data_IF_705248980790
#
_entry.id   IF_705248980790
#
_cell.length_a   1.000
_cell.length_b   1.000
_cell.length_c   1.000
_cell.angle_alpha   90.00
_cell.angle_beta   90.00
_cell.angle_gamma   90.00
#
_symmetry.space_group_name_H-M   'P 1'
#
loop_
_entity.id
_entity.type
_entity.pdbx_description
1 polymer ?
#
# COMPACT_ATOMS: atom_id res chain seq x y z
N UNK A 1 4.92 -25.94 18.27
CA UNK A 1 4.48 -24.76 17.43
C UNK A 1 4.80 -24.74 16.19
N UNK A 2 4.06 -25.14 15.13
CA UNK A 2 4.21 -25.15 13.78
C UNK A 2 5.03 -23.72 13.66
N UNK A 3 5.89 -24.25 12.34
CA UNK A 3 6.26 -23.07 11.69
C UNK A 3 5.58 -22.80 10.60
N UNK A 4 5.68 -21.80 9.97
CA UNK A 4 5.35 -21.20 8.52
C UNK A 4 5.84 -22.15 7.44
N UNK A 5 6.63 -22.85 7.33
CA UNK A 5 7.47 -23.36 6.18
C UNK A 5 7.07 -25.02 6.77
N UNK A 6 6.62 -25.16 7.37
CA UNK A 6 5.83 -26.69 7.72
C UNK A 6 4.70 -26.90 6.48
N UNK A 7 4.75 -28.68 6.41
CA UNK A 7 3.48 -28.67 5.25
C UNK A 7 1.87 -28.30 6.27
N UNK A 8 1.09 -27.48 5.72
CA UNK A 8 -0.17 -27.00 6.15
C UNK A 8 -0.70 -28.07 6.10
N UNK A 9 -2.19 -28.07 6.46
CA UNK A 9 -2.92 -29.23 6.62
C UNK A 9 -3.99 -29.21 5.46
N UNK A 10 -4.79 -30.52 4.80
CA UNK A 10 -4.90 -30.24 3.91
C UNK A 10 -6.27 -29.16 3.40
N UNK A 11 -6.97 -28.42 4.83
CA UNK A 11 -7.82 -27.79 4.81
C UNK A 11 -7.17 -26.14 4.35
N UNK A 12 -6.40 -26.14 4.47
CA UNK A 12 -5.51 -25.05 4.28
C UNK A 12 -5.04 -24.66 3.39
N UNK A 13 -4.42 -25.76 2.71
CA UNK A 13 -3.61 -26.02 0.98
C UNK A 13 -5.00 -25.70 0.03
N UNK A 14 -6.27 -26.09 0.23
CA UNK A 14 -7.06 -25.98 -0.55
C UNK A 14 -8.41 -24.83 -0.57
N UNK A 15 -7.77 -23.97 0.41
CA UNK A 15 -8.07 -22.32 0.47
C UNK A 15 -7.36 -21.83 -0.25
N UNK A 16 -5.74 -22.02 0.35
CA UNK A 16 -4.69 -21.49 -0.76
C UNK A 16 -4.93 -21.43 -2.21
N UNK A 17 -5.20 -22.68 -2.55
CA UNK A 17 -4.96 -22.87 -3.70
C UNK A 17 -6.61 -22.20 -4.61
N UNK A 18 -7.62 -22.11 -4.01
CA UNK A 18 -9.15 -21.53 -4.23
C UNK A 18 -8.41 -19.80 -4.32
N UNK A 19 -8.20 -19.24 -3.44
CA UNK A 19 -7.14 -18.10 -3.52
C UNK A 19 -6.46 -17.64 -4.95
N UNK A 20 -5.68 -18.12 -4.88
CA UNK A 20 -4.57 -18.47 -5.87
C UNK A 20 -5.66 -18.17 -7.55
N UNK A 21 -6.14 -19.55 -7.52
CA UNK A 21 -6.93 -19.34 -8.86
C UNK A 21 -8.23 -18.26 -9.25
N UNK A 22 -8.70 -17.69 -7.79
CA UNK A 22 -9.49 -16.48 -7.99
C UNK A 22 -8.63 -14.95 -8.12
N UNK A 23 -7.44 -15.07 -8.22
CA UNK A 23 -6.55 -14.08 -8.34
C UNK A 23 -6.23 -14.11 -9.33
N UNK A 24 -5.94 -15.22 -10.17
CA UNK A 24 -5.77 -15.66 -11.46
C UNK A 24 -6.69 -14.95 -12.63
N UNK A 25 -7.73 -14.70 -11.95
CA UNK A 25 -9.10 -14.72 -12.88
C UNK A 25 -9.08 -12.76 -13.13
N UNK A 26 -8.75 -12.29 -11.69
CA UNK A 26 -8.81 -10.88 -11.17
C UNK A 26 -7.52 -10.24 -11.34
N UNK A 27 -6.50 -10.84 -11.22
CA UNK A 27 -5.49 -9.53 -11.58
C UNK A 27 -4.92 -10.15 -12.58
N UNK A 28 -4.21 -9.33 -13.69
CA UNK A 28 -3.33 -10.02 -15.03
C UNK A 28 -2.46 -10.73 -14.39
N UNK A 29 -2.00 -11.72 -14.98
CA UNK A 29 -0.16 -12.55 -14.85
C UNK A 29 1.04 -11.48 -15.28
N UNK A 30 1.85 -11.55 -14.21
CA UNK A 30 3.35 -11.13 -14.91
C UNK A 30 3.74 -11.98 -15.91
N UNK A 31 4.12 -10.94 -17.10
CA UNK A 31 4.48 -11.01 -17.96
C UNK A 31 5.92 -10.40 -18.26
N UNK A 32 6.92 -11.52 -18.20
CA UNK A 32 8.64 -10.73 -18.06
C UNK A 32 8.88 -9.86 -19.07
N UNK A 33 9.29 -8.88 -18.90
CA UNK A 33 9.92 -7.61 -20.08
C UNK A 33 9.04 -6.50 -20.68
N UNK A 34 7.20 -7.33 -20.55
CA UNK A 34 5.80 -6.78 -21.25
C UNK A 34 5.11 -6.29 -20.02
N UNK A 35 4.92 -6.57 -19.12
CA UNK A 35 4.02 -5.74 -18.04
C UNK A 35 4.71 -5.42 -16.52
N UNK A 36 4.57 -4.49 -15.97
CA UNK A 36 5.03 -4.57 -14.45
C UNK A 36 3.68 -3.92 -13.72
N UNK A 37 3.16 -4.67 -12.40
CA UNK A 37 2.55 -5.03 -11.42
C UNK A 37 2.41 -4.12 -10.45
N UNK A 38 2.30 -2.57 -10.03
CA UNK A 38 2.45 -1.78 -9.16
C UNK A 38 1.05 -2.17 -7.85
N UNK A 39 1.14 -2.44 -6.34
CA UNK A 39 0.17 -2.59 -5.65
C UNK A 39 0.35 -1.29 -4.48
N UNK A 40 -0.43 -1.26 -3.88
CA UNK A 40 -0.81 -0.45 -2.67
C UNK A 40 -1.79 -1.30 -1.91
N UNK A 41 -1.47 -1.65 0.02
CA UNK A 41 -1.71 -2.59 0.81
C UNK A 41 -1.69 -2.13 1.88
N UNK A 42 -2.78 -1.27 2.99
CA UNK A 42 -2.71 -1.31 4.40
C UNK A 42 -3.36 -2.75 4.89
N UNK A 43 -2.29 -3.04 5.50
CA UNK A 43 -2.39 -4.13 5.98
C UNK A 43 -2.31 -4.22 7.74
N UNK A 44 -3.74 -4.32 8.03
CA UNK A 44 -3.95 -3.70 9.34
C UNK A 44 -3.55 -4.58 10.55
N UNK A 45 -2.39 -4.01 11.45
CA UNK A 45 -1.77 -3.83 12.20
C UNK A 45 -0.57 -5.36 11.83
N UNK A 46 -0.08 -5.00 10.57
CA UNK A 46 0.86 -5.95 10.28
C UNK A 46 2.20 -6.01 11.46
N UNK A 47 1.72 -6.98 12.58
CA UNK A 47 2.63 -6.99 13.17
C UNK A 47 3.23 -8.45 13.74
N UNK A 48 2.46 -8.91 14.78
CA UNK A 48 2.78 -10.22 15.85
C UNK A 48 1.58 -11.19 14.43
N UNK A 49 1.56 -12.55 15.25
CA UNK A 49 1.56 -13.79 15.00
C UNK A 49 1.22 -14.95 15.51
N UNK A 50 -0.42 -15.03 15.86
CA UNK A 50 -0.71 -16.45 16.77
C UNK A 50 0.00 -17.84 15.59
N UNK A 51 1.36 -18.48 16.32
CA UNK A 51 2.02 -19.99 15.71
C UNK A 51 1.06 -21.38 15.71
N UNK A 52 -0.21 -20.86 15.31
CA UNK A 52 -0.92 -22.42 14.66
C UNK A 52 -1.69 -22.02 13.46
N UNK A 53 -2.03 -23.19 12.69
CA UNK A 53 -2.78 -22.93 11.29
C UNK A 53 -4.31 -22.47 11.73
N UNK A 54 -4.68 -22.67 12.16
CA UNK A 54 -5.71 -22.13 12.79
C UNK A 54 -6.09 -21.43 14.32
N UNK A 55 -6.69 -20.02 14.49
CA UNK A 55 -6.18 -19.25 15.58
C UNK A 55 -7.87 -19.41 16.28
N UNK A 56 -7.68 -19.44 17.57
CA UNK A 56 -9.32 -19.74 18.08
C UNK A 56 -9.69 -18.38 18.91
N UNK A 57 -11.31 -18.24 19.10
CA UNK A 57 -11.94 -17.16 19.57
C UNK A 57 -10.79 -16.21 20.94
N UNK A 58 -9.83 -17.57 21.81
CA UNK A 58 -8.80 -16.77 22.59
C UNK A 58 -7.56 -16.47 22.55
N UNK A 59 -6.94 -16.59 21.40
CA UNK A 59 -5.99 -16.36 20.60
C UNK A 59 -5.78 -14.55 20.37
N UNK A 60 -4.87 -14.44 20.48
CA UNK A 60 -4.43 -13.10 20.44
C UNK A 60 -2.78 -12.66 20.13
N UNK A 61 -2.30 -12.21 18.70
CA UNK A 61 -3.56 -11.58 17.94
C UNK A 61 -4.15 -12.89 17.00
N UNK A 62 -5.18 -12.24 16.57
CA UNK A 62 -5.92 -13.50 15.72
C UNK A 62 -5.30 -13.80 14.39
N UNK A 63 -4.25 -12.96 13.79
CA UNK A 63 -3.45 -13.35 12.83
C UNK A 63 -2.58 -14.69 12.73
N UNK A 64 -2.89 -15.95 12.28
CA UNK A 64 -2.11 -16.82 12.09
C UNK A 64 -1.29 -17.24 11.02
N UNK A 65 -0.95 -18.72 10.74
CA UNK A 65 -0.09 -19.08 9.60
C UNK A 65 -0.96 -19.09 8.64
N UNK A 66 -2.11 -20.03 8.67
CA UNK A 66 -2.70 -19.54 7.41
C UNK A 66 -3.25 -18.27 6.16
N UNK A 67 -3.85 -17.17 7.47
CA UNK A 67 -3.65 -15.88 7.33
C UNK A 67 -2.29 -15.38 6.24
N UNK A 68 -1.07 -15.94 6.97
CA UNK A 68 0.26 -15.51 6.40
C UNK A 68 0.67 -16.38 5.00
N UNK A 69 -0.05 -17.49 4.84
CA UNK A 69 -0.09 -18.01 3.44
C UNK A 69 -0.90 -17.24 2.16
N UNK A 70 -2.22 -16.68 2.71
CA UNK A 70 -3.06 -16.14 2.17
C UNK A 70 -2.58 -14.65 1.78
N UNK A 71 -2.27 -13.70 2.45
CA UNK A 71 -1.02 -12.49 2.90
C UNK A 71 -0.34 -12.80 1.42
N UNK A 72 1.07 -13.76 1.71
CA UNK A 72 1.51 -13.96 0.68
C UNK A 72 1.34 -14.19 -0.45
N UNK A 73 0.30 -14.91 -0.93
CA UNK A 73 -0.33 -15.03 -2.37
C UNK A 73 -0.95 -14.40 -2.99
N UNK A 74 -1.28 -13.09 -2.09
CA UNK A 74 -1.90 -11.68 -2.56
C UNK A 74 -0.60 -11.22 -3.23
N UNK A 75 0.53 -11.10 -2.43
CA UNK A 75 1.41 -9.99 -2.42
C UNK A 75 2.28 -10.45 -3.75
N UNK A 76 2.16 -11.76 -4.08
CA UNK A 76 3.13 -12.57 -4.88
C UNK A 76 2.40 -12.58 -6.60
N UNK A 77 1.08 -11.50 -6.70
CA UNK A 77 0.61 -11.25 -7.54
C UNK A 77 1.11 -9.78 -8.28
N UNK A 78 1.83 -9.07 -7.54
CA UNK A 78 2.37 -7.87 -7.90
C UNK A 78 4.27 -7.66 -8.53
N UNK A 79 4.85 -7.21 -8.82
CA UNK A 79 6.46 -6.84 -9.01
C UNK A 79 6.54 -6.02 -7.70
N UNK A 80 5.92 -4.93 -7.48
CA UNK A 80 6.19 -4.18 -6.06
C UNK A 80 4.79 -4.15 -5.61
N UNK A 81 4.98 -4.15 -4.31
CA UNK A 81 3.43 -3.79 -3.51
C UNK A 81 3.82 -2.66 -2.16
N UNK A 82 3.82 -1.68 -1.99
CA UNK A 82 3.56 -0.87 -1.13
C UNK A 82 2.56 -1.36 0.60
N UNK A 83 3.19 -1.15 1.50
CA UNK A 83 2.23 -2.49 2.76
C UNK A 83 2.62 -1.09 3.58
N UNK A 84 1.08 -0.83 4.12
CA UNK A 84 1.28 0.08 5.12
C UNK A 84 0.91 -0.53 6.93
N UNK A 85 0.74 -0.11 7.86
CA UNK A 85 0.85 -0.91 9.01
C UNK A 85 1.45 -1.82 9.52
N UNK A 86 2.65 -1.44 9.21
CA UNK A 86 4.27 -2.92 9.51
C UNK A 86 4.31 -1.93 10.85
N UNK A 87 3.96 -3.16 11.99
CA UNK A 87 4.33 -2.46 13.51
C UNK A 87 5.81 -2.68 13.59
N UNK A 88 6.15 -2.60 14.77
CA UNK A 88 7.83 -2.49 15.37
C UNK A 88 7.38 -3.96 15.41
N UNK A 89 6.94 -4.97 15.71
CA UNK A 89 7.36 -5.98 15.84
C UNK A 89 6.71 -6.76 14.31
N UNK A 90 7.71 -7.53 13.78
CA UNK A 90 7.55 -8.05 12.13
C UNK A 90 7.77 -8.90 11.83
N UNK A 91 7.48 -10.04 13.30
CA UNK A 91 7.81 -11.40 12.97
C UNK A 91 6.08 -11.91 11.62
N UNK A 92 4.78 -11.19 11.52
CA UNK A 92 3.78 -11.70 10.54
C UNK A 92 4.94 -11.49 9.12
N UNK A 93 5.01 -10.48 8.87
CA UNK A 93 6.11 -9.67 7.76
C UNK A 93 7.52 -10.61 7.30
N UNK A 94 7.93 -11.04 8.40
CA UNK A 94 9.08 -11.83 8.41
C UNK A 94 8.63 -13.50 8.27
N UNK A 95 7.44 -13.86 8.35
CA UNK A 95 7.15 -15.39 8.12
C UNK A 95 6.59 -14.97 6.68
N UNK A 96 5.76 -13.89 5.96
CA UNK A 96 5.49 -13.85 4.85
C UNK A 96 6.90 -13.53 3.99
N UNK A 97 7.40 -13.36 3.89
CA UNK A 97 8.95 -13.35 3.69
C UNK A 97 9.52 -14.39 3.40
N UNK A 98 9.63 -15.16 4.03
CA UNK A 98 10.12 -17.00 3.79
C UNK A 98 9.05 -17.51 2.72
N UNK A 99 7.51 -17.55 2.95
CA UNK A 99 7.03 -17.65 1.78
C UNK A 99 7.33 -17.03 0.54
N UNK A 100 7.43 -16.36 0.56
CA UNK A 100 7.52 -15.19 -0.68
C UNK A 100 8.94 -15.66 -1.34
N UNK A 101 10.23 -16.14 -0.37
CA UNK A 101 10.95 -16.49 -1.22
C UNK A 101 12.35 -15.89 -1.46
N UNK A 102 13.56 -16.78 -1.85
CA UNK A 102 15.00 -15.63 -1.80
C UNK A 102 14.40 -14.79 -3.09
N UNK A 103 13.80 -14.99 -4.05
CA UNK A 103 13.37 -13.80 -4.73
C UNK A 103 12.69 -12.50 -4.60
N UNK A 104 12.04 -12.32 -2.91
CA UNK A 104 12.14 -11.42 -2.85
C UNK A 104 12.44 -10.32 -1.49
N UNK A 105 12.63 -9.24 -2.15
CA UNK A 105 13.06 -7.94 -0.87
C UNK A 105 12.20 -7.15 -0.27
N UNK A 106 13.05 -6.33 0.81
CA UNK A 106 12.05 -5.88 1.76
C UNK A 106 13.48 -4.12 1.62
N UNK A 107 12.13 -2.84 1.80
CA UNK A 107 13.08 -1.83 2.27
C UNK A 107 11.83 -1.10 3.11
N UNK A 108 12.39 -0.51 4.03
CA UNK A 108 11.01 -0.27 5.24
C UNK A 108 11.59 1.14 5.99
N UNK A 109 10.50 2.07 6.53
CA UNK A 109 10.89 3.14 7.18
C UNK A 109 11.58 2.29 8.26
N UNK A 110 11.93 3.20 9.71
CA UNK A 110 11.83 2.54 11.09
C UNK A 110 10.43 3.08 11.51
N UNK A 111 10.56 2.90 13.12
CA UNK A 111 9.36 3.97 13.47
C UNK A 111 9.90 5.25 14.19
N UNK A 112 8.41 5.66 13.49
CA UNK A 112 8.64 6.95 14.15
C UNK A 112 8.32 6.81 15.72
N UNK A 113 9.23 8.20 16.62
CA UNK A 113 9.50 7.93 17.81
C UNK A 113 8.42 8.62 18.24
N UNK A 114 7.38 8.18 19.17
CA UNK A 114 6.55 9.04 19.98
C UNK A 114 4.60 8.15 19.96
N UNK A 115 4.25 8.46 20.44
CA UNK A 115 2.91 7.87 20.39
C UNK A 115 1.67 8.39 19.18
N UNK A 116 2.17 9.09 18.66
CA UNK A 116 1.21 9.83 17.21
C UNK A 116 1.51 8.93 15.84
N UNK A 117 2.84 8.24 15.96
CA UNK A 117 3.03 7.05 14.87
C UNK A 117 2.53 5.78 14.99
N UNK A 118 1.74 5.49 16.06
CA UNK A 118 1.64 4.39 16.51
C UNK A 118 2.59 2.93 16.17
N UNK A 119 3.96 3.05 16.45
CA UNK A 119 4.44 2.18 15.72
C UNK A 119 4.51 1.08 15.01
N UNK A 120 4.22 2.15 13.86
CA UNK A 120 4.02 1.61 12.59
C UNK A 120 5.38 2.33 11.94
N UNK A 121 5.21 1.13 10.63
CA UNK A 121 6.55 1.95 9.57
C UNK A 121 5.67 1.41 7.99
N UNK A 122 6.46 2.08 7.02
CA UNK A 122 5.91 2.13 5.97
C UNK A 122 7.11 0.89 5.00
N UNK A 123 6.45 0.12 4.19
CA UNK A 123 7.24 -1.16 3.38
C UNK A 123 6.88 -1.29 2.40
N UNK A 124 8.05 -1.31 1.42
CA UNK A 124 8.18 -2.23 0.15
C UNK A 124 8.85 -3.22 -0.13
N UNK A 125 7.85 -4.50 -0.66
CA UNK A 125 8.60 -5.71 -1.10
C UNK A 125 8.34 -5.97 -2.54
N UNK A 126 9.26 -6.50 -3.02
CA UNK A 126 9.53 -6.44 -4.42
C UNK A 126 10.36 -7.95 -4.76
N UNK A 127 9.86 -8.54 -6.04
CA UNK A 127 10.13 -9.46 -6.55
C UNK A 127 11.44 -8.75 -7.95
N UNK A 128 12.63 -9.24 -6.83
CA UNK A 128 14.26 -9.02 -7.22
C UNK A 128 14.17 -9.89 -8.45
N UNK A 129 13.86 -10.42 -9.18
CA UNK A 129 13.66 -10.90 -10.66
C UNK A 129 13.13 -9.86 -11.61
N UNK A 130 12.15 -9.09 -11.03
CA UNK A 130 11.41 -8.44 -11.78
C UNK A 130 11.92 -6.69 -11.48
N UNK A 131 12.03 -6.04 -10.49
CA UNK A 131 12.84 -5.10 -9.90
C UNK A 131 13.28 -4.92 -8.81
N UNK A 132 14.58 -3.73 -9.07
CA UNK A 132 15.72 -3.56 -8.46
C UNK A 132 15.39 -2.30 -8.43
N UNK A 133 16.35 -1.74 -7.00
CA UNK A 133 16.25 -0.58 -6.40
C UNK A 133 17.28 0.19 -7.12
N UNK A 134 16.86 1.71 -7.22
CA UNK A 134 17.63 2.14 -8.33
C UNK A 134 18.33 3.49 -7.47
N UNK A 135 18.26 3.45 -6.18
CA UNK A 135 18.91 4.16 -5.72
C UNK A 135 18.71 5.20 -4.44
N UNK A 136 17.59 6.15 -5.14
CA UNK A 136 16.78 6.79 -3.83
C UNK A 136 15.89 6.20 -2.92
N UNK A 137 15.96 6.29 -1.72
CA UNK A 137 14.99 6.17 -0.63
C UNK A 137 15.40 7.16 1.10
N UNK A 138 13.90 7.88 0.60
CA UNK A 138 13.88 8.94 1.73
C UNK A 138 12.28 8.90 2.35
N UNK A 139 12.60 9.89 3.44
CA UNK A 139 11.08 10.51 3.68
C UNK A 139 10.97 11.63 3.46
N UNK A 140 9.80 12.27 2.82
CA UNK A 140 9.41 13.79 2.43
C UNK A 140 9.16 14.37 3.93
N UNK A 141 9.89 15.33 3.94
CA UNK A 141 9.54 16.17 5.42
C UNK A 141 8.94 17.84 4.59
N UNK A 142 8.17 17.93 5.64
CA UNK A 142 7.74 19.86 4.84
C UNK A 142 8.94 20.49 5.38
N UNK A 143 9.35 21.39 4.34
CA UNK A 143 10.23 22.65 4.45
C UNK A 143 9.59 23.42 5.66
N UNK A 144 10.21 24.04 6.40
CA UNK A 144 9.78 25.08 7.56
C UNK A 144 9.18 26.67 6.59
N UNK A 145 9.80 27.00 5.87
CA UNK A 145 9.57 27.71 5.09
C UNK A 145 7.90 28.18 4.19
N UNK A 146 7.39 26.99 4.45
CA UNK A 146 5.60 26.58 3.84
C UNK A 146 4.74 26.75 5.17
N UNK A 147 5.10 26.13 6.55
CA UNK A 147 4.78 26.61 7.47
C UNK A 147 5.02 28.47 7.58
N UNK A 148 3.77 29.01 7.56
CA UNK A 148 3.94 30.19 7.68
C UNK A 148 3.32 30.54 9.16
N UNK A 149 4.07 30.23 10.13
CA UNK A 149 3.91 30.25 11.36
C UNK A 149 5.24 31.20 11.78
N UNK A 150 5.15 32.74 12.40
CA UNK A 150 5.94 33.41 12.78
C UNK A 150 5.80 32.77 14.38
N UNK A 151 6.36 31.45 15.14
CA UNK A 151 6.54 31.06 16.15
C UNK A 151 7.81 29.99 16.43
N UNK A 152 7.53 29.64 17.65
CA UNK A 152 8.58 27.76 18.01
C UNK A 152 7.83 26.80 17.66
N UNK A 153 6.38 26.87 16.99
CA UNK A 153 5.72 26.10 16.99
C UNK A 153 5.95 25.42 15.39
N UNK A 154 6.48 26.21 14.58
CA UNK A 154 6.58 25.66 13.41
C UNK A 154 8.01 24.43 12.94
N UNK A 155 8.96 24.38 14.37
CA UNK A 155 9.50 23.10 14.83
C UNK A 155 8.46 21.53 14.96
N UNK A 156 7.21 21.85 15.15
CA UNK A 156 5.95 20.82 15.57
C UNK A 156 4.93 19.81 14.73
N UNK A 157 5.52 20.93 13.71
CA UNK A 157 4.30 20.46 12.53
C UNK A 157 5.22 19.72 11.19
N UNK A 158 5.42 18.48 11.68
CA UNK A 158 6.12 17.41 10.82
C UNK A 158 4.81 16.47 10.75
N UNK A 159 4.78 15.76 9.25
CA UNK A 159 3.59 14.94 9.05
C UNK A 159 3.99 13.54 10.10
N UNK A 160 3.22 13.50 10.64
CA UNK A 160 2.54 11.73 11.94
C UNK A 160 3.92 11.02 11.36
N UNK A 161 3.18 10.68 10.20
CA UNK A 161 3.89 9.90 8.99
C UNK A 161 4.19 10.11 8.01
N UNK A 162 5.47 10.57 7.73
CA UNK A 162 6.10 11.29 6.88
C UNK A 162 6.42 10.16 5.94
N UNK A 163 5.46 11.05 4.33
CA UNK A 163 5.59 10.12 2.89
C UNK A 163 7.14 9.34 2.73
N UNK A 164 7.13 8.08 2.43
CA UNK A 164 8.30 7.06 2.45
C UNK A 164 8.12 6.91 0.54
N UNK A 165 9.48 7.53 0.06
CA UNK A 165 9.84 7.39 -1.07
C UNK A 165 10.92 6.53 -1.78
N UNK A 166 10.46 5.88 -2.17
CA UNK A 166 11.60 4.48 -2.76
C UNK A 166 11.74 4.89 -4.33
N UNK A 167 13.17 4.59 -5.00
CA UNK A 167 12.91 4.20 -6.96
C UNK A 167 13.02 2.95 -6.85
N UNK A 168 12.80 2.60 -8.23
CA UNK A 168 12.72 1.22 -8.72
C UNK A 168 13.30 1.70 -9.94
N UNK A 169 13.67 0.49 -10.27
CA UNK A 169 13.89 -0.16 -11.92
C UNK A 169 13.37 -1.37 -12.52
N UNK A 170 12.46 -1.38 -13.44
CA UNK A 170 12.64 -2.59 -14.38
C UNK A 170 12.75 -1.99 -15.72
N UNK A 171 13.15 -3.08 -15.79
CA UNK A 171 14.10 -3.24 -17.80
C UNK A 171 14.83 -2.07 -17.87
N UNK A 172 14.48 -1.17 -18.78
CA UNK A 172 14.29 0.23 -18.96
C UNK A 172 13.94 1.85 -18.39
N UNK A 173 12.99 0.95 -17.50
CA UNK A 173 11.94 2.08 -16.99
C UNK A 173 12.69 2.35 -15.41
N UNK A 174 12.69 3.79 -15.29
CA UNK A 174 12.62 3.90 -13.38
C UNK A 174 11.74 4.86 -13.12
N UNK A 175 11.40 4.36 -12.03
CA UNK A 175 9.94 4.77 -11.69
C UNK A 175 10.21 5.27 -9.66
N UNK A 176 9.80 6.19 -9.24
CA UNK A 176 9.54 6.38 -7.39
C UNK A 176 8.21 5.93 -7.19
N UNK A 177 8.07 5.57 -6.24
CA UNK A 177 6.87 5.01 -5.55
C UNK A 177 6.69 5.86 -4.10
N UNK A 178 5.80 6.72 -4.16
CA UNK A 178 5.58 7.65 -2.72
C UNK A 178 4.42 7.07 -2.29
N UNK A 179 4.61 6.46 -0.99
CA UNK A 179 3.56 5.60 0.19
C UNK A 179 3.05 6.63 1.08
N UNK A 180 2.08 7.11 1.24
CA UNK A 180 1.43 7.31 2.28
C UNK A 180 0.37 6.87 2.99
N UNK A 181 0.27 7.68 4.64
CA UNK A 181 -0.66 6.39 5.02
C UNK A 181 -1.17 8.16 6.30
N UNK A 182 -1.90 8.73 5.91
CA UNK A 182 -2.24 10.06 5.89
C UNK A 182 -3.40 9.82 7.73
N UNK A 183 -3.31 10.67 8.63
CA UNK A 183 -3.80 9.90 9.73
C UNK A 183 -5.27 10.29 9.64
N UNK A 184 -6.00 9.51 10.70
CA UNK A 184 -7.20 9.16 10.40
C UNK A 184 -8.04 10.55 11.67
N UNK A 185 -8.34 11.57 11.48
CA UNK A 185 -9.04 12.76 12.10
C UNK A 185 -10.22 12.02 12.73
N UNK A 186 -10.34 13.48 13.64
CA UNK A 186 -11.73 13.24 13.83
C UNK A 186 -12.78 13.97 13.55
N UNK A 187 -12.70 14.54 12.61
CA UNK A 187 -13.27 15.32 10.81
C UNK A 187 -12.34 15.30 10.31
N UNK A 188 -12.95 15.69 8.81
CA UNK A 188 -12.65 15.49 7.46
C UNK A 188 -11.48 16.96 7.44
N UNK A 189 -12.20 17.89 7.98
CA UNK A 189 -11.48 19.47 8.14
C UNK A 189 -10.01 19.61 8.80
N UNK A 190 -9.59 18.40 9.67
CA UNK A 190 -8.30 18.22 10.33
C UNK A 190 -7.44 17.57 9.08
N UNK A 191 -7.85 16.77 8.12
CA UNK A 191 -7.15 15.97 7.16
C UNK A 191 -6.82 16.82 6.28
N UNK A 192 -7.58 18.15 5.25
CA UNK A 192 -7.53 18.79 4.13
C UNK A 192 -5.96 19.90 4.66
N UNK A 193 -5.64 20.72 6.04
CA UNK A 193 -4.12 20.85 5.73
C UNK A 193 -3.06 19.90 5.38
N UNK A 194 -2.44 19.23 6.00
CA UNK A 194 -1.92 18.02 5.94
C UNK A 194 -2.12 17.04 4.11
N UNK A 195 -3.47 17.15 3.66
CA UNK A 195 -3.20 16.54 2.17
C UNK A 195 -3.06 17.75 1.59
N UNK A 196 -3.70 18.34 1.46
CA UNK A 196 -2.50 19.67 0.69
C UNK A 196 -1.32 19.91 0.54
N UNK A 197 -0.93 19.92 2.04
CA UNK A 197 0.49 19.89 2.17
C UNK A 197 1.38 18.89 1.52
N UNK A 198 0.74 18.15 1.95
CA UNK A 198 1.20 16.84 0.71
C UNK A 198 1.33 17.00 -0.67
N UNK A 199 0.58 17.01 -0.99
CA UNK A 199 -0.04 17.03 -2.55
C UNK A 199 0.61 18.66 -2.85
N UNK A 200 0.61 19.64 -2.57
CA UNK A 200 1.63 20.58 -3.04
C UNK A 200 3.36 20.09 -3.29
N UNK A 201 3.90 19.66 -2.12
CA UNK A 201 4.84 19.34 -2.16
C UNK A 201 5.24 18.19 -2.89
N UNK A 202 4.26 17.06 -3.21
CA UNK A 202 4.75 16.09 -4.11
C UNK A 202 4.59 17.14 -5.80
N UNK A 203 3.74 18.09 -5.95
CA UNK A 203 3.82 18.79 -7.12
C UNK A 203 4.53 19.46 -7.46
N UNK A 204 5.20 20.03 -6.74
CA UNK A 204 6.75 20.41 -6.49
C UNK A 204 7.96 19.96 -6.90
N UNK A 205 7.95 19.05 -6.25
CA UNK A 205 8.81 17.59 -6.59
C UNK A 205 8.93 16.78 -7.67
N UNK A 206 7.76 17.14 -8.44
CA UNK A 206 7.48 16.44 -9.65
C UNK A 206 8.02 17.06 -10.75
N UNK A 207 8.22 18.35 -10.58
CA UNK A 207 8.87 19.42 -11.52
C UNK A 207 10.51 18.78 -11.44
N UNK A 208 10.96 18.60 -10.45
CA UNK A 208 12.49 18.22 -10.49
C UNK A 208 12.86 16.95 -10.81
N UNK A 209 12.16 16.09 -10.09
CA UNK A 209 12.07 15.27 -10.90
C UNK A 209 12.10 14.25 -12.18
N UNK A 210 10.89 15.09 -12.76
CA UNK A 210 11.28 15.49 -13.89
C UNK A 210 12.43 15.56 -14.83
N UNK A 211 13.28 16.50 -14.19
CA UNK A 211 14.05 16.70 -14.87
C UNK A 211 15.02 15.82 -15.38
N UNK A 212 15.10 14.90 -14.94
CA UNK A 212 15.47 13.33 -14.45
C UNK A 212 15.16 12.43 -15.36
N UNK A 213 13.44 12.73 -16.14
CA UNK A 213 13.02 11.79 -16.87
C UNK A 213 12.82 10.79 -16.03
N UNK A 214 12.48 10.44 -14.49
CA UNK A 214 12.07 9.64 -13.57
C UNK A 214 10.08 9.53 -13.49
N UNK A 215 9.66 8.52 -13.59
CA UNK A 215 8.17 8.40 -13.37
C UNK A 215 7.87 8.51 -11.91
N UNK A 216 6.35 8.58 -11.32
CA UNK A 216 6.66 9.02 -9.71
C UNK A 216 4.72 8.50 -9.73
N UNK A 217 4.88 7.91 -9.21
CA UNK A 217 3.06 7.70 -8.84
C UNK A 217 3.40 7.45 -7.52
N UNK A 218 2.29 8.09 -6.71
CA UNK A 218 1.67 8.21 -5.18
C UNK A 218 0.39 7.15 -4.79
N UNK A 219 0.78 6.47 -3.77
CA UNK A 219 -0.09 5.45 -3.41
C UNK A 219 -0.20 5.25 -1.97
N UNK A 220 -1.10 4.33 -1.42
CA UNK A 220 -1.45 4.16 -0.53
C UNK A 220 -2.89 4.75 0.38
N UNK A 221 -2.81 4.34 1.97
CA UNK A 221 -4.25 4.98 2.96
C UNK A 221 -3.75 6.40 2.61
N UNK A 222 -5.11 7.27 2.09
CA UNK A 222 -5.17 8.55 2.31
C UNK A 222 -5.84 9.30 3.40
N UNK A 223 -6.96 8.06 4.03
CA UNK A 223 -8.13 8.43 4.53
C UNK A 223 -9.45 9.25 3.99
N UNK A 224 -9.27 9.34 2.55
CA UNK A 224 -9.97 10.24 1.83
C UNK A 224 -11.49 8.98 2.19
N UNK A 225 -12.43 9.67 2.24
CA UNK A 225 -13.63 9.66 2.83
C UNK A 225 -14.61 8.72 1.87
N UNK A 226 -15.07 9.65 0.90
CA UNK A 226 -16.01 9.42 -0.22
C UNK A 226 -14.98 10.02 -1.63
N UNK A 227 -15.78 9.53 -2.89
CA UNK A 227 -15.57 10.19 -4.06
C UNK A 227 -15.72 11.55 -4.17
N UNK A 228 -14.93 12.16 -4.79
CA UNK A 228 -15.89 13.82 -5.07
C UNK A 228 -15.51 14.18 -3.36
N UNK A 229 -15.38 13.68 -2.25
CA UNK A 229 -15.43 14.88 -1.15
C UNK A 229 -14.75 15.94 -1.49
N UNK A 230 -14.12 16.61 -0.32
CA UNK A 230 -13.66 17.92 -0.01
C UNK A 230 -12.06 17.75 0.09
N UNK A 231 -11.84 15.96 0.34
CA UNK A 231 -10.16 15.80 0.49
C UNK A 231 -9.46 15.19 -0.60
N UNK A 232 -11.20 14.33 -1.69
CA UNK A 232 -10.23 13.75 -2.88
C UNK A 232 -10.40 15.52 -3.61
N UNK A 233 -10.93 16.16 -4.04
CA UNK A 233 -11.12 17.28 -4.72
C UNK A 233 -9.67 18.17 -4.03
N UNK A 234 -9.21 17.92 -2.97
CA UNK A 234 -7.69 18.56 -2.82
C UNK A 234 -7.01 18.03 -2.70
N UNK A 235 -6.77 16.46 -2.47
CA UNK A 235 -5.66 15.72 -3.41
C UNK A 235 -5.68 16.08 -4.99
N UNK A 236 -6.58 16.00 -5.64
CA UNK A 236 -6.58 16.16 -7.11
C UNK A 236 -6.35 17.76 -7.51
N UNK A 237 -6.73 18.62 -6.76
CA UNK A 237 -6.32 20.01 -7.25
C UNK A 237 -4.93 20.25 -7.16
N UNK A 238 -3.93 19.94 -6.96
CA UNK A 238 -2.35 20.24 -6.63
C UNK A 238 -1.75 19.40 -8.06
N UNK A 239 -2.89 18.76 -9.03
CA UNK A 239 -2.23 18.41 -10.30
C UNK A 239 -2.32 16.69 -10.45
N UNK A 240 -2.79 15.87 -8.94
CA UNK A 240 -2.28 14.76 -9.24
C UNK A 240 -4.00 13.76 -9.92
N UNK A 241 -3.33 12.93 -10.58
CA UNK A 241 -4.70 12.48 -11.30
C UNK A 241 -4.97 10.62 -10.90
N UNK A 242 -5.86 10.37 -11.03
CA UNK A 242 -6.52 8.58 -10.35
C UNK A 242 -6.98 8.29 -11.93
N UNK A 243 -6.55 7.24 -12.36
CA UNK A 243 -6.93 6.87 -13.49
C UNK A 243 -8.53 6.66 -13.64
N UNK A 244 -9.69 6.60 -14.39
CA UNK A 244 -10.99 6.21 -14.49
C UNK A 244 -10.85 4.95 -13.69
N UNK A 245 -10.28 3.92 -14.48
CA UNK A 245 -10.50 2.17 -13.77
C UNK A 245 -10.13 2.20 -12.03
N UNK A 246 -9.93 3.12 -11.73
CA UNK A 246 -9.81 3.42 -10.29
C UNK A 246 -10.78 4.12 -9.41
N UNK A 247 -10.87 4.61 -9.97
CA UNK A 247 -12.41 5.81 -9.77
C UNK A 247 -13.94 5.09 -9.90
N UNK A 248 -13.63 3.97 -10.78
CA UNK A 248 -14.57 3.34 -10.54
C UNK A 248 -15.28 2.81 -9.84
N UNK A 249 -16.69 3.15 -9.38
CA UNK A 249 -17.42 2.90 -7.94
C UNK A 249 -17.25 1.19 -7.46
N UNK A 250 -16.95 0.60 -8.81
CA UNK A 250 -17.01 -1.19 -8.20
C UNK A 250 -15.71 -1.55 -7.88
N UNK A 251 -14.54 -0.35 -8.13
CA UNK A 251 -13.28 -0.72 -7.57
C UNK A 251 -13.54 -0.01 -5.69
N UNK A 252 -14.10 -1.35 -4.98
CA UNK A 252 -13.94 -0.94 -3.94
C UNK A 252 -12.40 -0.87 -2.78
N UNK A 253 -12.49 0.16 -1.47
CA UNK A 253 -11.19 -0.01 -0.70
C UNK A 253 -11.74 -0.77 0.43
N UNK A 254 -12.64 -0.49 1.29
CA UNK A 254 -12.95 -1.28 2.48
C UNK A 254 -13.54 -2.48 2.68
N UNK A 255 -13.43 -3.35 3.48
CA UNK A 255 -14.56 -4.51 3.57
C UNK A 255 -15.69 -4.53 4.14
N UNK A 256 -15.78 -3.16 5.35
CA UNK A 256 -16.84 -2.88 6.19
C UNK A 256 -17.85 -1.74 5.00
N UNK A 257 -17.64 -0.77 4.35
CA UNK A 257 -18.20 0.09 3.53
C UNK A 257 -17.66 0.51 2.32
N UNK A 258 -18.06 -0.02 1.57
CA UNK A 258 -17.48 -0.03 -0.07
C UNK A 258 -18.05 2.06 -0.82
N UNK A 259 -18.83 2.21 -0.15
CA UNK A 259 -18.34 4.03 -0.64
C UNK A 259 -17.12 4.64 -0.06
N UNK A 260 -16.16 3.51 1.16
CA UNK A 260 -14.95 4.47 1.18
C UNK A 260 -13.75 4.06 0.37
N UNK A 261 -13.53 5.67 0.25
CA UNK A 261 -12.14 5.89 -1.03
C UNK A 261 -10.61 6.24 -0.37
N UNK A 262 -10.49 5.49 0.57
CA UNK A 262 -9.17 5.58 1.71
C UNK A 262 -7.85 5.57 0.56
N UNK A 263 -8.07 4.07 -0.12
CA UNK A 263 -6.71 4.20 -0.74
C UNK A 263 -6.78 4.51 -2.03
N UNK A 264 -5.13 4.78 -2.44
CA UNK A 264 -5.20 5.77 -4.41
C UNK A 264 -4.08 4.99 -4.58
N UNK A 265 -4.16 5.44 -5.41
CA UNK A 265 -2.88 4.98 -7.01
C UNK A 265 -2.77 6.31 -8.04
N UNK A 266 -2.32 7.64 -7.80
CA UNK A 266 -2.18 8.53 -8.62
C UNK A 266 -0.86 8.79 -8.91
N UNK A 267 -0.57 9.79 -10.18
CA UNK A 267 0.39 10.36 -10.75
C UNK A 267 0.20 11.55 -11.17
N UNK A 268 0.96 12.67 -12.28
CA UNK A 268 0.94 13.11 -12.49
C UNK A 268 0.39 13.43 -14.38
N UNK A 269 -0.31 13.57 -14.61
CA UNK A 269 -0.94 13.38 -16.38
C UNK A 269 -0.44 14.49 -17.29
N UNK A 270 0.18 15.74 -16.84
CA UNK A 270 0.54 16.99 -17.73
C UNK A 270 0.08 17.74 -17.78
N UNK A 271 -1.38 17.53 -17.01
CA UNK A 271 -2.40 18.56 -16.93
C UNK A 271 -1.87 19.79 -16.01
N UNK A 272 -2.35 21.34 -16.32
CA UNK A 272 -1.32 22.09 -15.48
C UNK A 272 -0.26 22.64 -15.25
N UNK A 273 0.22 22.01 -16.52
CA UNK A 273 2.26 22.29 -16.84
C UNK A 273 2.88 21.30 -16.11
N UNK A 274 1.88 19.96 -15.56
CA UNK A 274 2.97 19.13 -14.52
C UNK A 274 3.69 18.15 -15.42
N UNK A 275 4.57 17.54 -14.69
CA UNK A 275 5.01 16.26 -15.37
C UNK A 275 4.08 14.85 -15.65
N UNK A 276 4.39 14.50 -16.62
CA UNK A 276 3.45 13.56 -17.37
C UNK A 276 4.13 12.25 -17.27
N UNK A 277 3.51 11.29 -16.49
CA UNK A 277 4.03 9.70 -15.99
C UNK A 277 3.89 8.89 -17.62
N UNK A 278 5.11 8.91 -18.39
CA UNK A 278 5.82 8.22 -19.29
C UNK A 278 5.17 7.04 -19.64
N UNK A 279 5.35 5.93 -18.47
CA UNK A 279 4.49 4.73 -18.25
C UNK A 279 3.53 4.46 -19.21
N UNK A 280 3.48 3.67 -19.96
CA UNK A 280 1.81 3.93 -20.32
C UNK A 280 0.91 2.91 -19.71
N UNK A 281 0.01 3.11 -18.67
CA UNK A 281 -0.75 2.74 -18.08
C UNK A 281 -1.94 1.59 -18.42
N UNK A 282 -2.07 0.68 -18.52
CA UNK A 282 -3.41 -0.70 -18.90
C UNK A 282 -4.38 -0.58 -18.48
N UNK A 283 -3.88 -0.93 -17.06
CA UNK A 283 -5.47 -1.82 -15.91
C UNK A 283 -5.36 -1.09 -14.90
N UNK A 284 -6.34 -1.30 -13.74
CA UNK A 284 -6.22 -1.34 -12.81
C UNK A 284 -7.26 -1.84 -11.56
N UNK A 285 -7.01 -1.67 -10.44
CA UNK A 285 -8.30 -2.27 -9.87
C UNK A 285 -8.09 -2.29 -7.97
N UNK A 286 -8.85 -3.10 -7.85
CA UNK A 286 -9.01 -3.89 -6.46
C UNK A 286 -8.51 -4.89 -6.33
N UNK A 287 -8.53 -5.83 -5.24
CA UNK A 287 -8.64 -7.81 -4.95
C UNK A 287 -9.37 -7.62 -3.89
N UNK A 288 -10.79 -8.35 -4.12
CA UNK A 288 -11.86 -8.19 -3.16
C UNK A 288 -11.59 -9.84 -2.55
N UNK A 289 -10.33 -10.30 -1.48
CA UNK A 289 -9.91 -11.29 -0.94
C UNK A 289 -11.43 -12.16 0.13
N UNK A 290 -12.31 -11.57 0.07
CA UNK A 290 -12.96 -11.98 0.88
C UNK A 290 -14.00 -13.21 0.61
N UNK A 291 -14.01 -13.21 -1.01
CA UNK A 291 -14.68 -14.45 -1.84
C UNK A 291 -13.91 -15.56 -1.26
N UNK A 292 -12.54 -15.49 -0.99
CA UNK A 292 -11.82 -17.02 -0.98
C UNK A 292 -10.92 -16.99 0.32
N UNK A 293 -9.93 -15.85 0.59
CA UNK A 293 -9.01 -16.25 2.15
C UNK A 293 -10.11 -16.86 3.03
N UNK A 294 -9.79 -17.66 3.72
CA UNK A 294 -9.92 -18.28 5.38
C UNK A 294 -11.44 -18.45 4.87
N UNK A 295 -12.46 -18.85 3.41
CA UNK A 295 -13.46 -18.67 3.61
C UNK A 295 -14.13 -19.82 4.15
N UNK A 296 -12.70 -21.03 4.02
CA UNK A 296 -13.43 -22.27 4.78
C UNK A 296 -13.75 -22.18 6.50
N UNK A 297 -13.45 -20.92 7.11
CA UNK A 297 -13.44 -20.77 8.59
C UNK A 297 -15.01 -20.27 8.92
N UNK A 298 -15.74 -19.34 7.98
CA UNK A 298 -16.83 -18.91 7.83
C UNK A 298 -16.90 -17.61 9.35
N UNK A 299 -15.76 -17.17 8.76
CA UNK A 299 -15.17 -15.98 10.19
C UNK A 299 -16.19 -14.86 9.62
N UNK A 300 -16.33 -13.41 10.98
CA UNK A 300 -17.42 -12.67 10.39
C UNK A 300 -16.09 -12.01 10.33
N UNK A 301 -16.55 -10.77 9.25
CA UNK A 301 -16.19 -9.38 8.68
C UNK A 301 -14.84 -9.27 9.19
N UNK A 302 -15.52 -8.85 10.70
CA UNK A 302 -14.81 -7.85 11.97
C UNK A 302 -12.90 -9.10 12.70
N UNK A 303 -13.42 -9.94 11.87
CA UNK A 303 -12.48 -11.31 12.64
C UNK A 303 -11.73 -11.79 11.63
N UNK A 304 -12.40 -11.50 10.04
CA UNK A 304 -11.06 -11.80 9.25
C UNK A 304 -10.35 -10.03 8.59
N UNK A 305 -11.02 -9.05 9.37
CA UNK A 305 -9.78 -8.50 8.90
C UNK A 305 -8.91 -8.55 10.39
N UNK A 306 -8.47 -8.85 11.63
CA UNK A 306 -7.45 -8.76 12.37
C UNK A 306 -6.55 -9.99 11.60
N UNK A 307 -7.28 -11.02 10.81
CA UNK A 307 -6.23 -12.28 10.17
C UNK A 307 -5.66 -11.77 9.08
N UNK A 308 -6.83 -11.02 7.89
CA UNK A 308 -5.85 -10.06 6.92
C UNK A 308 -5.96 -8.95 6.59
N UNK A 309 -7.01 -8.34 6.66
CA UNK A 309 -6.93 -6.47 6.65
C UNK A 309 -8.23 -6.09 6.69
N UNK A 310 -8.58 -4.83 7.12
CA UNK A 310 -9.73 -4.11 6.47
C UNK A 310 -9.84 -3.43 5.26
N UNK A 311 -8.82 -3.16 4.45
CA UNK A 311 -8.50 -2.78 3.25
C UNK A 311 -8.31 -3.68 2.24
N UNK A 312 -8.65 -3.41 1.15
CA UNK A 312 -8.49 -4.19 -0.05
C UNK A 312 -7.00 -3.85 -0.33
N UNK A 313 -6.50 -4.56 -0.98
CA UNK A 313 -5.19 -4.17 -1.82
C UNK A 313 -5.52 -3.63 -3.49
N UNK A 314 -4.87 -2.43 -3.63
CA UNK A 314 -5.20 -1.67 -4.63
C UNK A 314 -3.73 -1.70 -5.83
N UNK A 315 -4.51 -1.72 -6.97
CA UNK A 315 -3.28 -2.18 -7.72
C UNK A 315 -3.02 -1.67 -9.47
N UNK A 316 -2.54 -1.28 -10.15
CA UNK A 316 -1.83 -0.72 -11.45
C UNK A 316 -1.49 -1.62 -12.10
N UNK A 317 -1.35 -1.90 -13.66
CA UNK A 317 -0.62 -2.22 -14.80
C UNK A 317 0.04 -1.61 -15.47
N UNK A 318 1.05 -1.49 -15.47
CA UNK A 318 2.23 -1.07 -16.44
C UNK A 318 2.26 -1.20 -18.34
N UNK A 319 2.62 -1.34 -18.92
CA UNK A 319 3.70 -1.87 -19.95
C UNK A 319 4.91 -1.66 -19.49
N UNK A 320 5.89 -2.03 -19.89
CA UNK A 320 7.33 -1.90 -20.10
C UNK A 320 7.92 -1.54 -20.88
#
# INVERSE_FOLDING_TARGET
MPNILDQPPLEVIQNVELLKQDLHHHIPSKKLDENLLIASWNIRAFGNLTRKWESVDSDSPKRDLHAILCIAEIIKRFDVIAIQEVKANIRALRDTLKVLGVHWSLILTDVNKGDAGNGERMAYLFDTRRVQLSGLAGELVVPQEWLNATSQEALTEQFVRSPYAVSFKSNHQTFILVTLHILYGKKSSDRVKELKGVAKWLSDWSEDVNAYHQNMMVLGDFNIDERGDLLDETFLSEGLFVPSQLQNPDVTRSIFNETKYYDQIAWFNGDNNKPRLSMNFLNGGNFDFMKTALINRNLSKQSLSFHISDHYPLWAEFQL
#
